data_IF_109493543085
#
_entry.id   IF_109493543085
#
_cell.length_a   1.000
_cell.length_b   1.000
_cell.length_c   1.000
_cell.angle_alpha   90.00
_cell.angle_beta   90.00
_cell.angle_gamma   90.00
#
_symmetry.space_group_name_H-M   'P 1'
#
loop_
_entity.id
_entity.type
_entity.pdbx_description
1 polymer ?
#
# COMPACT_ATOMS: atom_id res chain seq x y z
N UNK A 1 2.12 -3.58 16.73
CA UNK A 1 0.91 -3.30 16.15
C UNK A 1 1.00 -2.76 14.83
N UNK A 2 -0.23 -3.90 13.94
CA UNK A 2 0.25 -3.66 12.38
C UNK A 2 0.08 -2.28 11.78
N UNK A 3 1.12 -1.62 10.90
CA UNK A 3 0.52 -0.26 10.33
C UNK A 3 0.06 -0.21 8.94
N UNK A 4 0.28 -1.28 8.37
CA UNK A 4 -0.59 -1.32 7.12
C UNK A 4 -2.29 -1.90 7.45
N UNK A 5 -2.74 -0.73 7.17
CA UNK A 5 -4.19 -0.21 7.60
C UNK A 5 -4.90 0.12 6.13
N UNK A 6 -6.19 -0.27 6.45
CA UNK A 6 -7.11 0.59 5.42
C UNK A 6 -7.19 1.64 5.81
N UNK A 7 -7.19 3.11 4.73
CA UNK A 7 -7.33 4.03 4.88
C UNK A 7 -6.13 5.28 5.44
N UNK A 8 -4.53 3.90 5.00
CA UNK A 8 -3.64 4.84 5.94
C UNK A 8 -3.36 5.56 4.32
N UNK A 9 -2.51 6.69 4.77
CA UNK A 9 -1.88 7.62 3.73
C UNK A 9 -0.04 6.46 3.51
N UNK A 10 0.09 6.38 2.34
CA UNK A 10 1.41 5.88 2.12
C UNK A 10 1.75 6.76 0.82
N UNK A 11 3.48 6.59 0.19
CA UNK A 11 4.44 7.06 -0.58
C UNK A 11 4.67 6.12 -1.61
N UNK A 12 4.62 6.15 -3.25
CA UNK A 12 4.76 5.24 -3.58
C UNK A 12 6.44 5.27 -3.47
N UNK A 13 7.88 4.16 -3.52
CA UNK A 13 9.02 5.31 -3.75
C UNK A 13 9.37 4.25 -5.06
N UNK A 14 8.69 3.51 -5.85
CA UNK A 14 9.24 3.26 -6.74
C UNK A 14 8.11 3.06 -8.34
N UNK A 15 8.52 2.66 -9.46
CA UNK A 15 7.61 2.37 -10.76
C UNK A 15 7.12 3.93 -11.17
N UNK A 16 5.78 3.45 -12.07
CA UNK A 16 5.27 4.24 -13.14
C UNK A 16 4.31 5.28 -11.55
N UNK A 17 4.07 5.38 -10.65
CA UNK A 17 3.92 6.61 -9.99
C UNK A 17 4.14 6.68 -9.17
N UNK A 18 5.28 6.43 -8.68
CA UNK A 18 6.85 7.19 -7.39
C UNK A 18 6.63 8.47 -7.36
N UNK A 19 6.55 8.91 -6.19
CA UNK A 19 6.68 10.19 -5.27
C UNK A 19 4.65 10.30 -5.47
N UNK A 20 3.79 9.86 -5.87
CA UNK A 20 2.66 9.96 -5.38
C UNK A 20 2.20 9.48 -3.87
N UNK A 21 1.36 10.68 -3.34
CA UNK A 21 0.72 10.11 -1.95
C UNK A 21 -0.94 9.62 -2.62
N UNK A 22 -0.99 8.48 -1.92
CA UNK A 22 -1.90 7.18 -2.28
C UNK A 22 -2.20 6.74 -0.59
N UNK A 23 -3.64 6.02 -1.00
CA UNK A 23 -4.48 5.52 0.48
C UNK A 23 -4.38 3.84 0.42
N UNK A 24 -3.98 3.28 1.11
CA UNK A 24 -4.44 1.61 1.41
C UNK A 24 -6.02 1.24 1.72
N UNK A 25 -5.99 0.98 0.52
CA UNK A 25 -7.97 -0.11 0.42
C UNK A 25 -7.90 -1.21 0.48
N UNK A 26 -6.51 -1.76 0.53
CA UNK A 26 -6.68 -3.56 1.21
C UNK A 26 -5.32 -3.98 1.28
N UNK A 27 -4.79 -3.96 2.46
CA UNK A 27 -3.82 -4.81 2.84
C UNK A 27 -4.08 -6.14 2.28
N UNK A 28 -2.67 -7.18 1.76
CA UNK A 28 -2.62 -8.13 1.49
C UNK A 28 -1.41 -8.53 2.27
N UNK A 29 -1.52 -9.41 3.45
CA UNK A 29 -0.22 -10.13 4.73
C UNK A 29 0.08 -11.14 4.15
N UNK A 30 -0.30 -12.11 3.31
CA UNK A 30 -0.28 -13.79 3.19
C UNK A 30 0.01 -13.76 1.92
N UNK A 31 0.17 -12.75 1.13
CA UNK A 31 -0.05 -13.30 -0.22
C UNK A 31 -0.86 -13.41 -1.17
N UNK A 32 -0.63 -13.53 -2.64
CA UNK A 32 -2.14 -13.57 -3.45
C UNK A 32 -1.75 -14.91 -4.24
N UNK A 33 -2.07 -15.91 -4.53
CA UNK A 33 -1.71 -17.20 -5.13
C UNK A 33 -2.11 -16.89 -7.00
N UNK A 34 -2.24 -16.16 -7.10
CA UNK A 34 -2.57 -15.50 -8.70
C UNK A 34 -1.02 -15.59 -9.64
#
# INVERSE_FOLDING_TARGET
MKFLKVGRVAIITHGRYAGKKVVIIQPVDSGNKA
#
